data_IF_144200808570
#
_entry.id   IF_144200808570
#
_cell.length_a   1.000
_cell.length_b   1.000
_cell.length_c   1.000
_cell.angle_alpha   90.00
_cell.angle_beta   90.00
_cell.angle_gamma   90.00
#
_symmetry.space_group_name_H-M   'P 1'
#
loop_
_entity.id
_entity.type
_entity.pdbx_description
1 polymer ?
#
# COMPACT_ATOMS: atom_id res chain seq x y z
N UNK A 1 25.83 -4.75 18.38
CA UNK A 1 25.12 -6.14 18.93
C UNK A 1 23.38 -5.76 19.29
N UNK A 2 23.16 -6.88 19.09
CA UNK A 2 21.54 -6.83 19.18
C UNK A 2 21.19 -7.51 20.81
N UNK A 3 20.30 -6.89 21.50
CA UNK A 3 20.19 -7.49 22.70
C UNK A 3 19.67 -8.85 22.94
N UNK A 4 19.59 -9.53 23.84
CA UNK A 4 20.00 -11.03 23.76
C UNK A 4 18.49 -11.53 24.54
N UNK A 5 18.06 -10.67 24.86
CA UNK A 5 16.30 -10.78 25.12
C UNK A 5 15.24 -10.20 24.05
N UNK A 6 15.92 -9.23 22.83
CA UNK A 6 14.83 -9.38 21.65
C UNK A 6 15.17 -10.26 20.52
N UNK A 7 13.64 -11.17 20.85
CA UNK A 7 13.23 -12.05 19.68
C UNK A 7 11.92 -12.12 18.74
N UNK A 8 11.80 -12.38 18.03
CA UNK A 8 10.64 -12.50 17.72
C UNK A 8 10.35 -11.04 16.51
N UNK A 9 9.33 -11.26 15.90
CA UNK A 9 9.43 -10.18 14.58
C UNK A 9 8.38 -8.84 15.19
N UNK A 10 9.22 -7.91 14.46
CA UNK A 10 8.57 -6.56 13.82
C UNK A 10 8.21 -6.84 12.86
N UNK A 11 6.87 -6.08 12.58
CA UNK A 11 6.34 -5.64 11.17
C UNK A 11 6.17 -4.32 11.11
N UNK A 12 6.06 -3.64 10.45
CA UNK A 12 5.53 -2.07 10.00
C UNK A 12 5.05 -2.12 9.03
N UNK A 13 3.36 -1.54 8.84
CA UNK A 13 3.46 -1.13 7.86
C UNK A 13 3.05 0.46 7.09
N UNK A 14 3.22 0.97 6.17
CA UNK A 14 3.11 2.28 5.46
C UNK A 14 3.48 2.24 3.84
N UNK A 15 4.15 3.32 3.92
CA UNK A 15 4.16 3.99 2.49
C UNK A 15 5.36 3.00 1.83
N UNK A 16 5.37 2.31 0.80
CA UNK A 16 5.99 1.69 -0.08
C UNK A 16 6.45 1.94 -2.02
N UNK A 17 5.54 3.02 -1.95
CA UNK A 17 5.16 3.46 -3.55
C UNK A 17 4.56 4.37 -3.82
N UNK A 18 5.04 5.58 -4.74
CA UNK A 18 4.65 7.06 -4.86
C UNK A 18 4.12 6.96 -6.02
N UNK A 19 3.92 5.95 -7.21
CA UNK A 19 3.21 6.51 -8.09
C UNK A 19 3.60 4.69 -8.98
N UNK A 20 2.86 5.05 -10.31
CA UNK A 20 2.92 3.81 -11.01
C UNK A 20 2.93 3.88 -12.67
N UNK A 21 4.00 3.68 -13.32
CA UNK A 21 3.97 3.99 -14.99
C UNK A 21 3.66 5.44 -15.32
N UNK A 22 3.20 6.22 -15.74
CA UNK A 22 2.94 7.77 -16.35
C UNK A 22 2.20 8.45 -14.98
N UNK A 23 1.60 7.96 -14.20
CA UNK A 23 1.39 9.00 -12.92
C UNK A 23 1.82 9.24 -11.88
N UNK A 24 1.70 9.83 -10.70
CA UNK A 24 2.40 9.82 -9.13
C UNK A 24 1.50 10.29 -8.16
N UNK A 25 1.45 10.18 -7.06
CA UNK A 25 0.64 10.37 -5.78
C UNK A 25 1.54 11.56 -5.91
N UNK A 26 0.76 12.64 -5.48
CA UNK A 26 1.40 14.19 -4.43
C UNK A 26 1.10 14.44 -3.17
N UNK A 27 0.52 13.46 -2.69
CA UNK A 27 0.05 12.97 -0.91
C UNK A 27 0.53 12.06 -0.80
N UNK A 28 1.04 11.56 0.43
CA UNK A 28 1.95 10.61 1.18
C UNK A 28 0.93 9.58 1.70
N UNK A 29 -0.31 9.67 1.91
CA UNK A 29 -1.37 8.81 2.40
C UNK A 29 -1.77 8.19 0.94
N UNK A 30 -1.36 8.29 -0.11
CA UNK A 30 -2.16 7.81 -1.42
C UNK A 30 -1.38 6.73 -1.60
N UNK A 31 -0.08 6.96 -1.24
CA UNK A 31 0.96 5.34 -2.04
C UNK A 31 0.83 4.39 -1.70
N UNK A 32 1.07 3.19 -2.28
CA UNK A 32 1.07 1.86 -1.67
C UNK A 32 1.55 1.23 -1.20
N UNK A 33 0.71 0.66 -0.12
CA UNK A 33 0.94 0.20 1.50
C UNK A 33 2.38 -0.87 0.88
N UNK A 34 2.97 -0.92 2.30
CA UNK A 34 4.34 -1.51 1.77
C UNK A 34 4.26 -2.45 3.39
N UNK A 35 4.47 -3.91 3.53
CA UNK A 35 5.09 -4.38 4.56
C UNK A 35 6.64 -4.10 4.81
N UNK A 36 7.05 -4.67 6.23
CA UNK A 36 8.31 -4.62 6.50
C UNK A 36 8.49 -5.71 7.55
N UNK A 37 9.51 -5.98 7.49
CA UNK A 37 9.38 -7.51 8.39
C UNK A 37 11.07 -7.17 9.12
N UNK A 38 11.02 -7.18 10.02
CA UNK A 38 12.23 -7.71 10.98
C UNK A 38 12.03 -9.15 11.71
N UNK A 39 12.71 -10.18 11.64
CA UNK A 39 12.89 -11.16 12.29
C UNK A 39 14.04 -11.43 13.00
N UNK A 40 14.00 -11.33 14.23
CA UNK A 40 14.99 -11.26 15.40
C UNK A 40 15.53 -12.49 15.63
N UNK A 41 16.47 -13.14 15.90
CA UNK A 41 16.58 -14.61 15.86
C UNK A 41 17.53 -14.63 17.34
N UNK A 42 17.87 -15.40 17.70
CA UNK A 42 18.25 -15.75 19.19
C UNK A 42 19.89 -16.00 19.41
N UNK A 43 20.33 -16.02 17.84
CA UNK A 43 21.95 -16.22 17.78
C UNK A 43 22.49 -14.79 17.42
N UNK A 44 21.27 -14.14 17.60
CA UNK A 44 21.82 -12.07 17.08
C UNK A 44 21.56 -11.76 16.10
N UNK A 45 21.21 -12.61 14.58
CA UNK A 45 20.95 -12.74 13.24
C UNK A 45 19.78 -11.72 13.07
N UNK A 46 19.84 -11.42 12.20
CA UNK A 46 18.42 -9.98 11.56
C UNK A 46 18.27 -10.46 10.33
N UNK A 47 16.78 -11.25 9.83
CA UNK A 47 16.52 -11.05 8.58
C UNK A 47 15.32 -10.10 8.72
N UNK A 48 15.72 -9.42 7.30
CA UNK A 48 15.00 -8.42 6.88
C UNK A 48 14.01 -9.30 5.29
N UNK A 49 12.62 -8.74 5.54
CA UNK A 49 11.59 -9.04 4.71
C UNK A 49 10.96 -8.08 3.82
N UNK A 50 10.66 -7.46 2.86
CA UNK A 50 9.57 -6.30 2.66
C UNK A 50 8.43 -6.82 1.44
N UNK A 51 7.14 -6.51 1.34
CA UNK A 51 6.53 -6.75 -0.09
C UNK A 51 5.27 -5.76 -0.09
N UNK A 52 4.69 -5.54 -0.78
CA UNK A 52 3.37 -4.74 -1.36
C UNK A 52 2.54 -5.37 -1.26
N UNK A 53 1.81 -4.72 -0.78
CA UNK A 53 0.07 -5.14 0.09
C UNK A 53 -0.26 -5.61 -1.59
N UNK A 54 -0.70 -6.64 -1.84
CA UNK A 54 -1.27 -7.21 -2.55
C UNK A 54 -3.29 -7.13 -2.58
N UNK A 55 -3.21 -5.80 -2.37
CA UNK A 55 -4.59 -5.21 -2.34
C UNK A 55 -5.39 -5.27 -4.24
N UNK A 56 -6.37 -5.08 -3.40
CA UNK A 56 -6.77 -4.77 -5.17
C UNK A 56 -6.52 -3.56 -5.95
N UNK A 57 -6.82 -2.54 -5.10
CA UNK A 57 -5.89 -1.28 -5.14
C UNK A 57 -4.57 -1.52 -5.88
N UNK A 58 -3.75 -2.24 -5.28
CA UNK A 58 -2.22 -2.65 -5.85
C UNK A 58 -2.39 -3.34 -6.94
N UNK A 59 -3.07 -4.57 -7.25
CA UNK A 59 -2.70 -5.01 -8.26
C UNK A 59 -3.60 -4.89 -9.21
N UNK A 60 -4.97 -4.42 -9.53
CA UNK A 60 -5.34 -3.04 -10.52
C UNK A 60 -4.47 -2.28 -11.41
N UNK A 61 -3.90 -1.29 -10.35
CA UNK A 61 -2.91 -0.69 -10.87
C UNK A 61 -1.56 -1.38 -11.51
N UNK A 62 -0.91 -2.66 -11.26
CA UNK A 62 0.16 -3.13 -11.90
C UNK A 62 -0.75 -4.09 -13.05
N UNK A 63 -2.05 -4.24 -13.17
CA UNK A 63 -2.05 -4.63 -14.20
C UNK A 63 -2.89 -3.47 -15.28
N UNK A 64 -3.07 -2.37 -15.01
CA UNK A 64 -2.79 -1.50 -15.96
C UNK A 64 -1.49 -0.60 -16.37
N UNK A 65 -0.70 -0.88 -15.36
CA UNK A 65 0.84 -0.16 -15.33
C UNK A 65 0.31 1.68 -15.51
N UNK A 66 -0.66 1.69 -14.58
CA UNK A 66 -0.71 3.27 -14.22
C UNK A 66 -1.09 2.84 -12.56
N UNK A 67 -1.38 4.15 -12.08
CA UNK A 67 -1.87 4.68 -10.28
C UNK A 67 -3.56 3.68 -10.74
N UNK A 68 -4.19 3.17 -10.01
CA UNK A 68 -5.94 2.99 -10.36
C UNK A 68 -6.71 3.79 -10.21
N UNK A 69 -7.31 4.38 -10.28
CA UNK A 69 -8.15 5.48 -10.16
C UNK A 69 -8.99 5.87 -9.47
N UNK A 70 -9.11 6.44 -8.21
CA UNK A 70 -9.49 6.41 -6.94
C UNK A 70 -9.89 8.16 -6.84
N UNK A 71 -10.69 8.25 -5.43
CA UNK A 71 -10.46 9.71 -5.03
C UNK A 71 -9.40 9.16 -3.82
N UNK A 72 -8.14 10.40 -4.21
CA UNK A 72 -6.68 10.59 -3.81
C UNK A 72 -7.41 11.77 -2.76
N UNK A 73 -6.22 11.56 -1.31
CA UNK A 73 -5.89 12.90 -0.62
C UNK A 73 -5.30 14.24 -1.22
N UNK A 74 -4.38 13.38 -2.47
CA UNK A 74 -3.47 14.74 -3.30
C UNK A 74 -4.09 15.08 -4.53
N UNK A 75 -4.13 15.75 -5.48
CA UNK A 75 -4.24 15.66 -6.93
C UNK A 75 -2.70 14.77 -7.81
N UNK A 76 -3.30 13.52 -8.53
CA UNK A 76 -1.86 12.94 -9.35
C UNK A 76 -1.23 13.77 -10.03
N UNK A 77 -0.50 13.39 -10.65
CA UNK A 77 0.95 14.46 -11.27
C UNK A 77 1.48 13.06 -12.11
N UNK A 78 1.28 13.70 -13.46
CA UNK A 78 0.13 14.66 -14.14
C UNK A 78 -1.57 14.24 -14.12
N UNK A 79 -2.07 15.65 -13.89
CA UNK A 79 -3.67 15.30 -13.79
C UNK A 79 -4.42 14.53 -14.65
N UNK A 80 -4.82 13.64 -13.81
CA UNK A 80 -6.10 12.46 -14.85
C UNK A 80 -7.17 13.10 -16.07
N UNK A 81 -6.88 12.71 -16.61
CA UNK A 81 -8.11 12.99 -17.72
C UNK A 81 -9.67 13.16 -17.34
N UNK A 82 -10.48 13.25 -17.92
CA UNK A 82 -12.30 13.40 -17.79
C UNK A 82 -12.44 11.66 -17.76
N UNK A 83 -11.67 11.09 -18.71
CA UNK A 83 -12.08 9.11 -17.93
C UNK A 83 -11.73 8.55 -16.96
N UNK A 84 -10.90 8.78 -16.57
CA UNK A 84 -9.92 8.32 -15.41
C UNK A 84 -10.57 8.61 -14.10
N UNK A 85 -10.96 10.59 -14.00
CA UNK A 85 -11.50 11.18 -13.41
C UNK A 85 -13.56 10.18 -13.06
N UNK A 86 -13.90 10.23 -13.81
CA UNK A 86 -15.10 9.25 -13.88
C UNK A 86 -14.87 7.99 -13.20
N UNK A 87 -14.02 7.44 -13.79
CA UNK A 87 -13.87 5.91 -13.32
C UNK A 87 -13.50 6.10 -11.77
N UNK A 88 -12.64 7.04 -11.10
CA UNK A 88 -12.29 7.40 -9.64
C UNK A 88 -13.67 7.88 -9.19
N UNK A 89 -14.74 8.46 -9.54
CA UNK A 89 -15.98 8.71 -8.89
C UNK A 89 -17.01 7.15 -9.02
N UNK A 90 -16.67 6.30 -9.70
CA UNK A 90 -17.38 5.20 -9.48
C UNK A 90 -16.63 3.84 -8.72
N UNK A 91 -16.04 4.05 -8.77
CA UNK A 91 -14.52 3.28 -8.10
C UNK A 91 -14.91 3.32 -6.70
N UNK A 92 -14.85 4.87 -6.48
CA UNK A 92 -14.87 5.19 -4.32
C UNK A 92 -15.99 4.70 -4.51
N UNK A 93 -17.50 4.48 -4.83
CA UNK A 93 -18.79 4.26 -4.57
C UNK A 93 -18.93 2.58 -3.61
N UNK A 94 -18.98 2.58 -2.77
CA UNK A 94 -19.22 1.64 -1.76
C UNK A 94 -20.74 1.00 -2.11
N UNK A 95 -20.16 0.11 -2.69
CA UNK A 95 -21.44 -1.22 -4.16
C UNK A 95 -20.72 -2.52 -4.15
N UNK A 96 -22.05 -3.55 -3.87
CA UNK A 96 -21.56 -4.78 -3.87
C UNK A 96 -21.01 -5.27 -4.90
N UNK A 97 -20.81 -4.48 -6.00
CA UNK A 97 -20.50 -5.20 -7.83
C UNK A 97 -19.25 -4.62 -8.49
N UNK A 98 -18.38 -3.48 -7.48
CA UNK A 98 -17.22 -2.81 -7.76
C UNK A 98 -16.31 -2.97 -6.39
N UNK A 99 -15.26 -3.56 -6.95
CA UNK A 99 -14.10 -3.55 -6.48
C UNK A 99 -13.68 -2.46 -6.44
N UNK A 100 -13.17 -2.16 -5.04
CA UNK A 100 -13.16 -0.40 -4.27
C UNK A 100 -12.13 -0.47 -3.71
N UNK A 101 -11.44 1.03 -3.55
CA UNK A 101 -10.20 1.09 -3.14
C UNK A 101 -10.08 0.77 -1.59
N UNK A 102 -8.95 -0.05 -1.45
CA UNK A 102 -8.74 -0.99 -0.25
C UNK A 102 -7.57 -0.68 0.16
N UNK A 103 -6.62 0.50 -0.08
CA UNK A 103 -5.46 0.88 0.22
C UNK A 103 -4.82 0.68 1.79
N UNK A 104 -4.35 -0.62 2.44
CA UNK A 104 -4.07 -1.13 3.88
C UNK A 104 -2.68 -0.24 4.19
N UNK A 105 -2.43 1.27 4.22
CA UNK A 105 -0.99 1.55 4.42
C UNK A 105 -1.14 2.31 5.41
N UNK A 106 -1.99 2.23 6.23
CA UNK A 106 -1.57 3.18 7.99
C UNK A 106 -0.68 2.67 9.20
N UNK A 107 -1.59 1.22 9.54
CA UNK A 107 -1.60 0.29 10.24
C UNK A 107 -2.02 -1.06 10.28
N UNK A 108 -0.95 -2.09 11.20
CA UNK A 108 -1.55 -3.09 11.00
C UNK A 108 -2.04 -3.22 12.57
N UNK A 109 -2.78 -4.18 13.25
CA UNK A 109 -3.00 -4.76 14.43
C UNK A 109 -2.99 -6.38 14.36
N UNK A 110 -2.63 -7.09 15.16
CA UNK A 110 -3.10 -8.68 15.19
C UNK A 110 -4.26 -8.69 16.55
N UNK A 111 -5.10 -9.30 15.47
CA UNK A 111 -6.43 -9.60 16.05
C UNK A 111 -6.90 -10.87 15.89
N UNK A 112 -6.71 -12.06 16.91
CA UNK A 112 -7.09 -13.33 16.79
C UNK A 112 -6.67 -14.04 17.59
N UNK A 113 -6.72 -15.58 17.48
CA UNK A 113 -5.88 -16.60 18.20
C UNK A 113 -5.41 -17.40 16.97
#
# INVERSE_FOLDING_TARGET
>A
QIPSYVRGRSIHNGCGGFGMGPHNFSHVFDCYAKLHSWNFESDGTVTFSSQFMQTNFYNQSVEMDDIWPSIYFGVESPRFGMKDRMAALMNSKPTDSVETYDNLNVNLWDFGL
#
